data_IF_974935350947
#
_entry.id   IF_974935350947
#
_cell.length_a   1.000
_cell.length_b   1.000
_cell.length_c   1.000
_cell.angle_alpha   90.00
_cell.angle_beta   90.00
_cell.angle_gamma   90.00
#
_symmetry.space_group_name_H-M   'P 1'
#
loop_
_entity.id
_entity.type
_entity.pdbx_description
1 polymer ?
#
# COMPACT_ATOMS: atom_id res chain seq x y z
N UNK A 1 11.90 13.37 6.26
CA UNK A 1 11.73 12.40 7.19
C UNK A 1 12.83 11.26 7.19
N UNK A 2 13.80 11.32 8.40
CA UNK A 2 14.54 10.56 8.52
C UNK A 2 15.03 9.28 7.39
N UNK A 3 16.29 9.36 6.88
CA UNK A 3 16.55 8.51 6.37
C UNK A 3 16.90 6.97 7.46
N UNK A 4 17.13 7.36 8.93
CA UNK A 4 17.35 6.62 9.60
C UNK A 4 15.90 6.15 9.94
N UNK A 5 14.69 6.49 10.27
CA UNK A 5 13.63 5.74 9.84
C UNK A 5 13.58 5.05 9.43
N UNK A 6 13.62 5.29 7.91
CA UNK A 6 13.51 4.51 6.61
C UNK A 6 14.29 3.44 6.78
N UNK A 7 15.31 3.45 6.94
CA UNK A 7 16.52 1.98 6.86
C UNK A 7 16.28 1.34 8.16
N UNK A 8 15.91 1.34 9.51
CA UNK A 8 15.34 0.52 10.29
C UNK A 8 14.17 0.09 9.80
N UNK A 9 13.15 0.77 9.62
CA UNK A 9 11.82 0.18 9.26
C UNK A 9 11.92 -0.34 8.07
N UNK A 10 12.40 -0.88 7.46
CA UNK A 10 12.84 -1.37 6.07
C UNK A 10 13.67 -2.58 6.54
N UNK A 11 14.57 -2.66 7.44
CA UNK A 11 15.38 -3.83 8.16
C UNK A 11 14.67 -4.70 8.81
N UNK A 12 13.73 -3.71 9.92
CA UNK A 12 12.73 -4.92 11.00
C UNK A 12 11.37 -5.10 9.74
N UNK A 13 10.98 -4.66 8.80
CA UNK A 13 9.83 -5.59 7.85
C UNK A 13 10.77 -6.42 7.04
N UNK A 14 12.13 -6.25 6.53
CA UNK A 14 12.30 -7.32 6.29
C UNK A 14 13.39 -8.13 6.42
N UNK A 15 13.60 -8.27 7.77
CA UNK A 15 13.96 -9.35 9.08
C UNK A 15 12.14 -10.01 9.60
N UNK A 16 11.23 -9.35 9.55
CA UNK A 16 9.95 -9.94 9.87
C UNK A 16 9.77 -10.91 8.86
N UNK A 17 9.72 -10.39 7.79
CA UNK A 17 9.56 -11.22 6.93
C UNK A 17 10.35 -12.39 6.07
N UNK A 18 11.32 -12.91 6.73
CA UNK A 18 11.72 -13.88 6.80
C UNK A 18 11.55 -15.25 7.36
N UNK A 19 11.29 -16.62 6.78
CA UNK A 19 10.52 -17.84 7.03
C UNK A 19 11.39 -18.04 8.73
N UNK A 20 13.16 -17.81 9.19
CA UNK A 20 13.49 -17.99 9.89
C UNK A 20 12.94 -17.15 11.35
N UNK A 21 12.44 -16.23 11.45
CA UNK A 21 11.88 -15.13 12.58
C UNK A 21 10.41 -15.21 12.88
N UNK A 22 9.84 -16.20 11.81
CA UNK A 22 8.39 -16.34 12.12
C UNK A 22 8.87 -17.78 13.09
N UNK A 23 10.06 -18.15 13.03
CA UNK A 23 10.49 -20.16 13.43
C UNK A 23 10.82 -19.65 15.04
N UNK A 24 11.85 -18.70 15.25
CA UNK A 24 12.48 -18.10 16.22
C UNK A 24 10.67 -17.22 16.93
N UNK A 25 9.96 -16.89 16.51
CA UNK A 25 9.23 -16.10 16.98
C UNK A 25 8.07 -17.49 17.40
N UNK A 26 7.95 -18.31 16.83
CA UNK A 26 6.83 -19.48 17.13
C UNK A 26 7.87 -20.11 18.10
N UNK A 27 8.76 -20.21 18.29
CA UNK A 27 9.63 -20.85 19.79
C UNK A 27 10.33 -20.11 20.94
N UNK A 28 9.35 -18.62 20.56
CA UNK A 28 9.69 -17.86 21.69
C UNK A 28 8.24 -18.05 22.80
N UNK A 29 7.15 -17.82 21.95
CA UNK A 29 5.44 -18.11 22.30
C UNK A 29 6.20 -19.67 22.86
N UNK A 30 6.55 -20.79 22.51
CA UNK A 30 6.70 -22.13 22.83
C UNK A 30 7.11 -22.04 24.44
N UNK A 31 8.45 -21.52 24.48
CA UNK A 31 9.41 -20.85 25.35
C UNK A 31 8.52 -20.49 26.61
N UNK A 32 7.65 -18.98 25.87
CA UNK A 32 6.86 -18.87 26.90
C UNK A 32 5.60 -19.68 27.63
N UNK A 33 5.28 -19.79 26.81
CA UNK A 33 4.08 -20.84 27.30
C UNK A 33 5.01 -22.13 28.49
N UNK A 34 5.70 -22.89 28.29
CA UNK A 34 6.76 -23.89 29.14
C UNK A 34 6.91 -22.63 30.33
N UNK A 35 7.27 -21.39 30.56
CA UNK A 35 7.35 -20.89 31.49
C UNK A 35 6.12 -20.46 32.76
N UNK A 36 4.56 -20.32 31.81
CA UNK A 36 3.40 -20.47 32.39
C UNK A 36 3.31 -21.73 33.92
N UNK A 37 4.02 -22.78 33.92
CA UNK A 37 3.84 -23.62 35.05
C UNK A 37 4.38 -23.29 36.44
N UNK A 38 6.19 -22.49 35.99
CA UNK A 38 7.15 -21.86 36.88
C UNK A 38 5.81 -20.36 38.01
N UNK A 39 5.23 -19.97 36.77
CA UNK A 39 4.70 -18.65 37.30
C UNK A 39 3.40 -18.72 37.62
N UNK A 40 2.77 -20.23 37.73
CA UNK A 40 1.15 -20.56 38.23
C UNK A 40 0.15 -20.06 37.13
N UNK A 41 0.86 -19.93 36.16
CA UNK A 41 0.07 -19.06 34.96
C UNK A 41 -0.56 -17.91 35.92
N UNK A 42 0.26 -16.97 36.33
CA UNK A 42 -0.73 -15.63 37.49
C UNK A 42 -0.72 -14.66 36.30
N UNK A 43 -1.58 -13.57 36.21
CA UNK A 43 -2.63 -12.32 35.86
C UNK A 43 -1.06 -11.73 34.97
N UNK A 44 0.16 -11.85 36.11
CA UNK A 44 1.67 -10.44 35.45
C UNK A 44 1.76 -11.73 34.50
N UNK A 45 2.04 -12.87 34.00
CA UNK A 45 2.79 -13.85 33.35
C UNK A 45 1.60 -13.46 31.78
N UNK A 46 -0.12 -13.55 32.12
CA UNK A 46 -0.55 -13.22 30.83
C UNK A 46 -0.75 -11.79 30.82
N UNK A 47 -0.52 -10.37 31.20
CA UNK A 47 -0.25 -9.41 30.95
C UNK A 47 1.06 -9.06 29.97
N UNK A 48 2.23 -9.71 30.74
CA UNK A 48 3.08 -9.33 29.72
C UNK A 48 3.15 -9.36 28.60
N UNK A 49 2.83 -10.93 27.96
CA UNK A 49 2.47 -11.51 26.73
C UNK A 49 1.29 -10.39 26.27
N UNK A 50 0.12 -10.34 26.92
CA UNK A 50 -0.95 -9.56 25.89
C UNK A 50 -0.36 -7.90 25.86
N UNK A 51 0.48 -7.11 27.31
CA UNK A 51 0.46 -5.75 26.70
C UNK A 51 1.74 -5.93 25.30
N UNK A 52 3.01 -6.76 25.46
CA UNK A 52 3.76 -7.03 24.57
C UNK A 52 3.34 -6.91 23.15
N UNK A 53 2.78 -8.15 22.97
CA UNK A 53 2.42 -7.96 21.71
C UNK A 53 1.07 -7.30 20.99
N UNK A 54 0.50 -6.34 22.30
CA UNK A 54 -0.68 -5.17 21.35
C UNK A 54 0.58 -4.20 21.20
N UNK A 55 1.66 -3.97 21.83
CA UNK A 55 2.76 -2.79 21.32
C UNK A 55 3.35 -3.21 20.16
N UNK A 56 3.89 -4.39 19.97
CA UNK A 56 4.29 -4.86 18.76
C UNK A 56 3.52 -4.56 17.75
N UNK A 57 2.39 -5.52 18.01
CA UNK A 57 1.36 -5.62 16.84
C UNK A 57 1.32 -4.02 16.32
N UNK A 58 0.97 -2.99 16.92
CA UNK A 58 0.68 -1.48 17.27
C UNK A 58 1.67 -1.00 15.83
N UNK A 59 3.49 -1.26 16.77
CA UNK A 59 4.20 -0.71 15.56
C UNK A 59 4.59 -1.44 14.33
N UNK A 60 3.43 -3.06 14.43
CA UNK A 60 3.96 -4.10 12.98
C UNK A 60 2.88 -2.69 12.18
N UNK A 61 1.51 -2.77 12.47
CA UNK A 61 0.82 -1.86 11.29
C UNK A 61 1.39 -0.55 10.97
N UNK A 62 2.31 0.12 11.72
CA UNK A 62 3.29 1.19 11.02
C UNK A 62 4.00 1.17 10.14
N UNK A 63 4.75 -0.19 10.48
CA UNK A 63 5.97 -0.52 10.12
C UNK A 63 5.40 -0.70 8.20
N UNK A 64 4.44 -2.17 8.15
CA UNK A 64 3.75 -2.15 7.54
C UNK A 64 3.21 -1.42 6.36
N UNK A 65 2.41 -0.74 7.08
CA UNK A 65 1.85 0.60 6.28
C UNK A 65 3.35 1.66 5.68
N UNK A 66 3.80 2.09 6.23
CA UNK A 66 4.99 2.51 5.60
C UNK A 66 5.53 1.87 4.22
N UNK A 67 6.18 0.69 4.61
CA UNK A 67 6.58 0.04 3.73
C UNK A 67 5.37 -0.62 2.07
N UNK A 68 4.41 -0.67 2.48
CA UNK A 68 3.55 -0.78 1.87
C UNK A 68 3.13 0.19 0.88
N UNK A 69 2.88 1.30 1.54
CA UNK A 69 2.62 2.98 0.71
C UNK A 69 3.99 3.48 -0.25
N UNK A 70 5.27 2.88 0.13
CA UNK A 70 6.63 3.06 -0.45
C UNK A 70 6.12 1.79 -2.41
N UNK A 71 6.26 0.84 -1.64
CA UNK A 71 5.97 -0.19 -2.32
C UNK A 71 5.10 -0.40 -3.52
N UNK A 72 4.22 0.77 -3.12
CA UNK A 72 2.54 1.11 -4.25
C UNK A 72 3.02 2.08 -4.90
N UNK A 73 3.63 3.46 -4.33
CA UNK A 73 4.12 4.27 -4.92
C UNK A 73 5.37 3.63 -6.55
N UNK A 74 5.99 2.89 -6.00
CA UNK A 74 7.35 2.40 -6.80
C UNK A 74 6.37 1.33 -7.67
N UNK A 75 5.20 0.68 -7.49
CA UNK A 75 4.49 0.23 -8.60
C UNK A 75 3.84 0.58 -9.36
N UNK A 76 2.92 2.21 -9.01
CA UNK A 76 2.61 3.03 -9.50
C UNK A 76 3.17 3.44 -10.57
N UNK A 77 4.73 3.97 -10.63
CA UNK A 77 5.62 4.84 -11.17
C UNK A 77 5.71 3.56 -12.40
N UNK A 78 6.35 2.47 -12.58
CA UNK A 78 6.59 1.55 -12.89
C UNK A 78 4.99 0.60 -14.17
N UNK A 79 4.26 0.95 -13.89
CA UNK A 79 2.87 0.87 -14.74
C UNK A 79 2.73 2.40 -15.73
N UNK A 80 2.80 3.25 -14.82
CA UNK A 80 2.80 4.34 -15.72
C UNK A 80 4.11 4.39 -16.61
N UNK A 81 4.87 4.26 -16.16
CA UNK A 81 6.07 3.55 -17.83
C UNK A 81 5.93 2.84 -18.84
N UNK A 82 5.28 1.99 -18.34
CA UNK A 82 4.92 0.73 -19.14
C UNK A 82 3.81 1.23 -19.77
N UNK A 83 2.61 2.02 -19.58
CA UNK A 83 1.51 2.64 -20.33
C UNK A 83 2.14 3.44 -20.87
N UNK A 84 3.30 4.72 -20.63
CA UNK A 84 3.85 5.27 -21.32
C UNK A 84 4.61 5.29 -22.86
N UNK A 85 5.09 3.72 -22.44
CA UNK A 85 6.28 3.05 -23.62
C UNK A 85 5.34 2.29 -24.55
N UNK A 86 3.86 1.90 -24.23
CA UNK A 86 3.13 0.96 -24.90
C UNK A 86 2.18 2.16 -25.84
N UNK A 87 2.62 2.02 -26.89
CA UNK A 87 1.96 3.34 -28.69
C UNK A 87 0.03 2.71 -28.26
N UNK A 88 -0.36 1.52 -27.99
CA UNK A 88 -1.63 1.32 -28.27
C UNK A 88 -2.67 1.36 -26.55
N UNK A 89 -1.28 1.84 -25.29
CA UNK A 89 -2.28 1.97 -23.94
C UNK A 89 -2.52 3.37 -24.10
N UNK A 90 -3.62 3.63 -23.22
CA UNK A 90 -4.21 4.86 -23.06
C UNK A 90 -3.38 5.68 -21.96
N UNK A 91 -3.04 7.03 -22.49
CA UNK A 91 -1.50 7.37 -21.30
C UNK A 91 -2.42 8.47 -20.32
N UNK A 92 -4.15 8.15 -20.43
CA UNK A 92 -5.19 9.12 -19.68
C UNK A 92 -4.98 8.04 -18.46
N UNK A 93 -4.61 7.37 -18.22
CA UNK A 93 -4.91 6.34 -16.73
C UNK A 93 -3.66 6.81 -16.18
N UNK A 94 -2.34 7.14 -16.30
CA UNK A 94 -1.40 7.57 -15.95
C UNK A 94 -1.67 8.78 -14.26
N UNK A 95 -1.80 8.65 -13.49
CA UNK A 95 -2.07 9.40 -12.59
C UNK A 95 -3.07 9.36 -11.53
N UNK A 96 -3.69 8.18 -12.21
CA UNK A 96 -5.31 8.46 -11.26
C UNK A 96 -5.33 8.22 -10.03
N UNK A 97 -4.31 7.62 -9.40
CA UNK A 97 -4.20 7.59 -8.10
C UNK A 97 -4.13 8.26 -7.09
N UNK A 98 -4.40 9.75 -7.90
CA UNK A 98 -4.21 10.77 -7.12
C UNK A 98 -5.67 11.59 -7.66
N UNK A 99 -6.89 10.79 -7.58
CA UNK A 99 -8.35 11.32 -8.23
C UNK A 99 -8.45 10.46 -7.01
N UNK A 100 -9.74 11.40 -6.61
CA UNK A 100 -11.20 10.81 -5.88
C UNK A 100 -11.29 9.43 -6.03
N UNK A 101 -12.07 8.72 -5.21
CA UNK A 101 -12.80 7.36 -5.55
C UNK A 101 -13.73 7.50 -6.32
N UNK A 102 -14.70 8.75 -6.12
CA UNK A 102 -15.75 8.77 -6.93
C UNK A 102 -14.96 9.19 -8.85
N UNK A 103 -13.85 10.12 -8.55
CA UNK A 103 -13.62 10.36 -10.19
C UNK A 103 -12.65 9.34 -11.20
N UNK A 104 -12.16 8.06 -9.82
CA UNK A 104 -11.66 6.97 -10.44
C UNK A 104 -12.69 6.16 -11.19
N UNK A 105 -13.96 6.20 -10.49
CA UNK A 105 -15.24 5.17 -10.62
C UNK A 105 -15.94 5.87 -12.00
N UNK A 106 -15.78 7.25 -12.30
CA UNK A 106 -16.58 7.52 -13.37
C UNK A 106 -15.16 7.79 -14.72
N UNK A 107 -14.44 7.33 -14.78
CA UNK A 107 -13.36 7.01 -15.41
C UNK A 107 -13.76 5.39 -15.82
N UNK A 108 -13.87 4.72 -14.51
CA UNK A 108 -13.77 3.61 -14.84
C UNK A 108 -15.23 3.12 -15.66
N UNK A 109 -16.74 3.63 -15.43
CA UNK A 109 -17.90 3.73 -15.99
C UNK A 109 -17.29 4.27 -17.58
N UNK A 110 -16.80 5.02 -18.02
CA UNK A 110 -16.37 5.93 -19.21
C UNK A 110 -15.94 4.13 -19.85
N UNK A 111 -14.73 4.05 -19.35
CA UNK A 111 -13.90 3.14 -20.09
C UNK A 111 -14.69 1.69 -20.20
N UNK A 112 -15.77 0.98 -19.14
CA UNK A 112 -16.69 -0.08 -19.81
C UNK A 112 -17.33 0.50 -21.10
N UNK A 113 -18.15 1.40 -21.21
CA UNK A 113 -19.17 2.30 -22.06
C UNK A 113 -18.32 2.25 -23.42
N UNK A 114 -17.42 2.87 -23.24
CA UNK A 114 -16.14 2.63 -24.76
C UNK A 114 -15.52 1.29 -24.85
N UNK A 115 -15.56 0.36 -24.32
CA UNK A 115 -15.53 -0.93 -24.05
C UNK A 115 -16.28 -1.60 -25.01
N UNK A 116 -17.56 -1.37 -24.30
CA UNK A 116 -18.95 -1.92 -25.03
C UNK A 116 -19.13 -1.22 -26.32
N UNK A 117 -19.01 0.24 -26.92
CA UNK A 117 -19.10 0.84 -28.41
C UNK A 117 -17.99 0.47 -28.78
N UNK A 118 -16.49 -0.16 -28.72
CA UNK A 118 -15.69 -0.65 -29.58
C UNK A 118 -15.97 -1.60 -30.50
N UNK A 119 -16.93 -2.44 -30.20
CA UNK A 119 -17.64 -2.89 -31.51
C UNK A 119 -18.48 -2.09 -32.81
N UNK A 120 -18.18 -0.90 -32.82
CA UNK A 120 -18.98 0.44 -33.32
C UNK A 120 -18.13 1.41 -33.90
N UNK A 121 -16.53 1.21 -33.63
CA UNK A 121 -15.40 2.11 -34.34
C UNK A 121 -15.67 3.45 -33.25
N UNK A 122 -15.34 2.60 -31.73
CA UNK A 122 -15.18 3.83 -30.88
C UNK A 122 -14.11 5.11 -30.95
N UNK A 123 -14.23 6.22 -30.94
CA UNK A 123 -12.81 7.41 -30.81
C UNK A 123 -11.55 7.20 -30.18
N UNK A 124 -11.00 8.18 -30.02
CA UNK A 124 -9.99 7.82 -28.56
C UNK A 124 -10.75 8.27 -27.39
N UNK A 125 -10.43 7.33 -26.58
CA UNK A 125 -10.78 7.78 -24.65
C UNK A 125 -10.33 8.66 -24.83
N UNK A 126 -11.45 9.36 -23.93
CA UNK A 126 -11.61 10.78 -23.45
C UNK A 126 -11.87 10.66 -22.40
N UNK A 127 -10.98 11.62 -20.65
CA UNK A 127 -11.29 11.48 -19.64
C UNK A 127 -12.90 12.76 -19.11
N UNK A 128 -13.77 12.05 -18.41
CA UNK A 128 -15.13 12.96 -18.27
C UNK A 128 -14.14 14.42 -17.97
N UNK A 129 -15.08 15.44 -18.57
CA UNK A 129 -14.81 17.01 -18.03
C UNK A 129 -14.41 17.10 -16.76
N UNK A 130 -14.69 16.80 -15.67
CA UNK A 130 -14.90 16.88 -14.63
C UNK A 130 -13.37 15.99 -14.08
N UNK A 131 -13.12 14.79 -14.34
CA UNK A 131 -11.58 14.42 -14.33
C UNK A 131 -10.51 15.16 -14.79
N UNK A 132 -10.61 15.52 -15.89
CA UNK A 132 -9.49 16.71 -16.43
C UNK A 132 -9.34 17.84 -15.57
N UNK A 133 -10.20 18.40 -14.99
CA UNK A 133 -10.08 19.49 -14.49
C UNK A 133 -9.20 18.99 -13.07
N UNK A 134 -9.55 18.14 -12.56
CA UNK A 134 -8.78 17.50 -11.08
C UNK A 134 -7.49 17.50 -11.63
N UNK A 135 -7.15 16.89 -12.55
CA UNK A 135 -5.53 16.65 -12.79
C UNK A 135 -5.08 17.88 -13.29
N UNK A 136 -5.66 18.71 -13.87
CA UNK A 136 -4.85 20.08 -14.31
C UNK A 136 -5.07 20.86 -13.12
N UNK A 137 -5.84 21.20 -11.93
CA UNK A 137 -5.35 21.35 -10.45
C UNK A 137 -4.41 20.66 -9.91
N UNK A 138 -4.28 19.55 -9.89
CA UNK A 138 -3.49 18.62 -9.00
C UNK A 138 -2.01 18.86 -9.69
N UNK A 139 -2.02 19.39 -11.33
CA UNK A 139 -0.44 19.86 -12.24
C UNK A 139 -0.42 21.35 -12.00
N UNK A 140 -0.61 22.13 -11.44
CA UNK A 140 -1.21 23.33 -10.93
C UNK A 140 -0.43 23.70 -9.60
N UNK A 141 -0.82 22.80 -8.50
CA UNK A 141 -0.46 22.71 -7.41
C UNK A 141 0.66 21.92 -6.98
N UNK A 142 1.04 21.41 -7.58
CA UNK A 142 2.54 20.95 -7.84
C UNK A 142 3.84 21.87 -8.20
N UNK A 143 3.15 22.51 -9.32
CA UNK A 143 4.42 23.64 -10.03
C UNK A 143 4.69 24.70 -8.67
N UNK A 144 3.88 24.79 -7.23
CA UNK A 144 4.13 25.60 -6.49
C UNK A 144 4.96 25.45 -5.33
N UNK A 145 5.23 24.31 -5.29
CA UNK A 145 6.44 23.80 -4.41
C UNK A 145 7.49 23.03 -4.54
#
# INVERSE_FOLDING_TARGET
MNMIFTRFANQVAHAAGKPLTFVLCCAAIVAWGISGPFFGFSDTWQLVINTGTTIVTFLMVFLIQNTQNRDGAAIQAKLDELIRAMDSARNEFIGLEHLTEEEVEEVRRQCEEDAGEAGRGAGPFKLPEAVTRSFDRLRNTSRLR
#
